data_IF_218372676016
#
_entry.id   IF_218372676016
#
_cell.length_a   1.000
_cell.length_b   1.000
_cell.length_c   1.000
_cell.angle_alpha   90.00
_cell.angle_beta   90.00
_cell.angle_gamma   90.00
#
_symmetry.space_group_name_H-M   'P 1'
#
loop_
_entity.id
_entity.type
_entity.pdbx_description
1 polymer ?
#
# COMPACT_ATOMS: atom_id res chain seq x y z
N UNK A 1 4.63 2.43 22.70
CA UNK A 1 4.60 1.28 21.77
C UNK A 1 6.24 0.86 21.06
N UNK A 2 6.98 1.43 21.95
CA UNK A 2 8.60 1.52 21.32
C UNK A 2 9.32 0.27 21.85
N UNK A 3 9.45 -0.53 20.47
CA UNK A 3 9.93 -1.43 20.51
C UNK A 3 9.39 -2.96 19.70
N UNK A 4 10.08 -4.34 19.41
CA UNK A 4 9.46 -5.29 18.25
C UNK A 4 8.53 -5.56 18.81
N UNK A 5 8.02 -5.07 20.02
CA UNK A 5 6.13 -5.77 20.07
C UNK A 5 5.19 -4.72 19.76
N UNK A 6 5.57 -3.21 19.40
CA UNK A 6 4.33 -2.59 18.95
C UNK A 6 4.57 -2.64 17.46
N UNK A 7 5.74 -3.16 16.73
CA UNK A 7 5.72 -3.70 15.30
C UNK A 7 4.99 -4.71 15.20
N UNK A 8 5.13 -5.99 15.52
CA UNK A 8 4.31 -7.10 15.67
C UNK A 8 2.63 -6.83 15.97
N UNK A 9 2.43 -6.46 16.84
CA UNK A 9 1.48 -5.85 16.90
C UNK A 9 0.25 -4.87 16.17
N UNK A 10 1.32 -3.92 15.44
CA UNK A 10 0.63 -3.16 14.22
C UNK A 10 0.64 -4.00 13.12
N UNK A 11 1.32 -4.86 12.64
CA UNK A 11 1.69 -5.99 11.81
C UNK A 11 0.19 -6.94 12.02
N UNK A 12 0.19 -7.11 12.97
CA UNK A 12 -1.10 -8.43 13.47
C UNK A 12 -2.11 -7.54 13.09
N UNK A 13 -2.29 -6.32 13.28
CA UNK A 13 -3.60 -5.28 13.18
C UNK A 13 -4.12 -5.23 12.10
N UNK A 14 -2.85 -5.21 10.88
CA UNK A 14 -3.04 -4.56 10.09
C UNK A 14 -3.38 -5.99 9.07
N UNK A 15 -2.70 -7.08 9.50
CA UNK A 15 -3.10 -8.26 8.95
C UNK A 15 -4.71 -8.76 8.93
N UNK A 16 -4.91 -8.36 10.27
CA UNK A 16 -6.23 -8.81 10.20
C UNK A 16 -7.35 -7.83 10.32
N UNK A 17 -7.32 -6.62 10.10
CA UNK A 17 -7.88 -5.78 9.10
C UNK A 17 -7.98 -5.44 7.94
N UNK A 18 -7.07 -6.10 7.45
CA UNK A 18 -7.02 -6.14 5.51
C UNK A 18 -8.04 -7.75 5.34
N UNK A 19 -7.80 -8.58 6.32
CA UNK A 19 -8.64 -9.97 5.64
C UNK A 19 -10.22 -9.37 5.96
N UNK A 20 -10.79 -8.65 7.29
CA UNK A 20 -11.95 -8.25 7.57
C UNK A 20 -12.47 -7.12 6.45
N UNK A 21 -11.58 -6.22 6.14
CA UNK A 21 -11.97 -5.63 4.48
C UNK A 21 -12.66 -6.21 3.59
N UNK A 22 -12.06 -7.36 3.41
CA UNK A 22 -12.48 -8.35 2.26
C UNK A 22 -13.55 -9.16 2.82
N UNK A 23 -14.01 -9.71 3.85
CA UNK A 23 -15.34 -10.16 4.12
C UNK A 23 -16.27 -9.14 4.24
N UNK A 24 -16.04 -7.87 4.00
CA UNK A 24 -16.87 -6.52 4.63
C UNK A 24 -17.52 -6.15 2.76
N UNK A 25 -16.65 -6.89 1.72
CA UNK A 25 -16.61 -6.51 0.69
C UNK A 25 -15.94 -5.96 -0.29
N UNK A 26 -14.88 -5.98 -0.28
CA UNK A 26 -13.38 -5.86 -0.72
C UNK A 26 -12.89 -6.93 -1.69
N UNK A 27 -12.66 -6.58 -3.05
CA UNK A 27 -12.11 -7.82 -3.56
C UNK A 27 -11.40 -9.19 -2.79
N UNK A 28 -11.42 -9.95 -3.27
CA UNK A 28 -10.86 -11.56 -2.63
C UNK A 28 -9.19 -10.95 -2.70
N UNK A 29 -7.91 -11.12 -2.20
CA UNK A 29 -6.62 -11.02 -2.30
C UNK A 29 -6.20 -9.39 -2.44
N UNK A 30 -7.15 -8.63 -2.73
CA UNK A 30 -7.35 -7.36 -2.50
C UNK A 30 -6.38 -6.46 -0.94
N UNK A 31 -7.56 -6.86 -0.15
CA UNK A 31 -7.51 -6.62 1.48
C UNK A 31 -7.02 -4.92 1.52
N UNK A 32 -6.29 -4.51 1.56
CA UNK A 32 -5.49 -3.43 1.71
C UNK A 32 -4.28 -2.90 0.55
N UNK A 33 -4.88 -2.59 -0.61
CA UNK A 33 -3.45 -2.70 -1.39
C UNK A 33 -3.79 -0.71 -2.54
N UNK A 34 -2.68 -0.10 -1.97
CA UNK A 34 -2.60 1.61 -2.19
C UNK A 34 -2.59 1.55 -3.34
N UNK A 35 -1.62 0.87 -4.24
CA UNK A 35 -1.77 0.59 -5.64
C UNK A 35 -2.46 0.66 -6.80
N UNK A 36 -3.28 -0.21 -6.26
CA UNK A 36 -4.26 -0.95 -6.71
C UNK A 36 -5.66 0.12 -6.32
N UNK A 37 -5.83 0.85 -5.51
CA UNK A 37 -6.23 2.07 -4.63
C UNK A 37 -5.98 3.22 -5.40
N UNK A 38 -5.04 3.94 -5.69
CA UNK A 38 -4.73 4.56 -6.23
C UNK A 38 -5.22 4.56 -7.85
N UNK A 39 -4.97 3.48 -7.89
CA UNK A 39 -5.40 3.47 -9.94
C UNK A 39 -6.60 3.52 -10.23
N UNK A 40 -7.95 3.13 -9.07
CA UNK A 40 -9.17 3.14 -9.03
C UNK A 40 -9.57 4.22 -8.75
N UNK A 41 -9.03 4.71 -7.97
CA UNK A 41 -9.13 6.76 -7.69
C UNK A 41 -8.84 6.94 -8.95
N UNK A 42 -7.95 7.31 -9.42
CA UNK A 42 -7.55 7.58 -10.68
C UNK A 42 -8.58 7.24 -11.93
N UNK A 43 -8.97 5.86 -12.24
CA UNK A 43 -9.85 5.71 -12.88
C UNK A 43 -11.45 6.38 -12.21
N UNK A 44 -11.87 7.08 -10.90
CA UNK A 44 -12.75 7.52 -10.47
C UNK A 44 -12.83 8.67 -10.92
N UNK A 45 -11.83 9.46 -11.09
CA UNK A 45 -11.65 10.73 -11.17
C UNK A 45 -11.77 11.31 -12.99
N UNK A 46 -11.66 9.94 -13.62
CA UNK A 46 -11.63 9.79 -15.33
C UNK A 46 -10.35 10.13 -16.11
N UNK A 47 -9.03 9.72 -15.11
CA UNK A 47 -8.00 10.15 -15.51
C UNK A 47 -7.33 9.19 -16.35
N UNK A 48 -8.05 7.86 -16.29
CA UNK A 48 -8.20 6.80 -17.20
C UNK A 48 -9.53 6.04 -16.84
N UNK A 49 -9.88 5.82 -18.25
CA UNK A 49 -11.20 4.94 -19.00
C UNK A 49 -11.47 3.77 -18.49
N UNK A 50 -10.69 2.68 -17.93
CA UNK A 50 -11.15 1.49 -17.32
C UNK A 50 -12.32 0.77 -16.69
N UNK A 51 -13.41 0.76 -17.72
CA UNK A 51 -14.22 0.53 -17.14
C UNK A 51 -14.69 -0.41 -15.70
N UNK A 52 -13.63 -1.01 -15.57
CA UNK A 52 -13.70 -2.01 -14.67
C UNK A 52 -12.89 -2.01 -12.78
N UNK A 53 -12.81 -0.67 -13.13
CA UNK A 53 -11.65 -0.23 -11.91
C UNK A 53 -11.33 1.62 -11.69
N UNK A 54 -12.79 2.29 -11.73
CA UNK A 54 -13.14 2.97 -11.24
C UNK A 54 -14.09 3.10 -10.56
N UNK A 55 -13.51 3.86 -8.82
CA UNK A 55 -13.93 4.26 -7.78
C UNK A 55 -13.32 5.09 -6.32
N UNK A 56 -13.31 6.04 -6.16
CA UNK A 56 -12.64 6.48 -4.96
C UNK A 56 -12.87 5.93 -3.62
N UNK A 57 -11.52 5.13 -3.53
CA UNK A 57 -11.47 4.28 -1.69
C UNK A 57 -11.48 4.83 -0.72
N UNK A 58 -12.19 5.06 -0.06
CA UNK A 58 -11.53 5.59 1.29
C UNK A 58 -10.70 5.17 2.06
N UNK A 59 -10.54 4.35 1.92
CA UNK A 59 -9.53 3.37 2.67
C UNK A 59 -8.38 4.37 2.15
N UNK A 60 -7.98 4.61 0.82
CA UNK A 60 -6.56 5.90 1.15
C UNK A 60 -6.85 7.20 1.89
N UNK A 61 -7.70 7.62 1.66
CA UNK A 61 -7.70 8.96 2.28
C UNK A 61 -8.07 8.36 3.81
N UNK A 62 -8.73 7.65 4.66
CA UNK A 62 -8.81 7.23 5.82
C UNK A 62 -6.67 7.20 6.37
N UNK A 63 -6.04 6.32 5.51
CA UNK A 63 -4.96 6.05 5.92
C UNK A 63 -3.68 7.16 5.84
N UNK A 64 -4.46 8.33 4.81
CA UNK A 64 -3.61 9.86 5.01
C UNK A 64 -4.14 10.90 6.06
N UNK A 65 -5.58 10.32 6.53
CA UNK A 65 -5.63 11.37 7.73
C UNK A 65 -5.42 11.08 8.86
N UNK A 66 -5.46 9.60 9.05
CA UNK A 66 -4.97 9.26 10.13
C UNK A 66 -3.40 8.91 10.38
N UNK A 67 -2.96 8.74 9.46
CA UNK A 67 -1.24 9.25 9.65
C UNK A 67 -1.01 10.99 9.95
N UNK A 68 -2.03 11.71 9.26
CA UNK A 68 -1.61 12.99 9.54
C UNK A 68 -2.39 13.39 10.89
N UNK A 69 -3.22 13.30 11.52
CA UNK A 69 -3.92 13.55 12.75
C UNK A 69 -2.73 12.75 14.03
N UNK A 70 -2.15 12.48 13.52
CA UNK A 70 -1.08 11.30 14.99
C UNK A 70 0.26 12.46 14.43
N UNK A 71 0.40 12.68 13.41
CA UNK A 71 1.78 13.06 12.94
C UNK A 71 1.59 14.51 13.61
N UNK A 72 0.44 15.24 13.89
CA UNK A 72 0.14 16.32 14.49
C UNK A 72 0.30 16.42 16.05
N UNK A 73 -0.55 15.32 16.31
CA UNK A 73 -0.47 14.92 17.96
C UNK A 73 1.32 14.80 18.63
N UNK A 74 2.16 13.81 17.69
CA UNK A 74 2.78 13.91 18.24
C UNK A 74 4.34 14.71 18.07
N UNK A 75 4.03 16.12 17.22
CA UNK A 75 4.53 17.06 17.14
C UNK A 75 5.61 16.50 15.95
N UNK A 76 5.32 15.43 15.54
CA UNK A 76 6.38 15.07 14.30
C UNK A 76 6.16 15.87 12.93
N UNK A 77 5.28 16.82 12.72
CA UNK A 77 4.81 17.28 11.63
C UNK A 77 6.13 17.99 10.82
N UNK A 78 6.59 17.75 9.67
CA UNK A 78 7.30 18.45 9.08
C UNK A 78 7.34 18.31 7.48
N UNK A 79 7.10 20.00 6.75
CA UNK A 79 6.49 19.64 5.49
C UNK A 79 8.57 19.76 4.92
N UNK A 80 8.65 18.58 3.96
CA UNK A 80 10.05 18.62 3.46
C UNK A 80 9.61 18.86 1.88
N UNK A 81 10.06 19.43 1.28
CA UNK A 81 10.68 19.83 -0.19
C UNK A 81 11.83 18.83 -0.69
N UNK A 82 11.45 18.15 -1.84
CA UNK A 82 12.90 17.13 -2.51
C UNK A 82 13.33 18.29 -3.60
N UNK A 83 14.99 18.72 -3.64
CA UNK A 83 15.66 18.74 -5.12
C UNK A 83 15.56 17.47 -6.16
N UNK A 84 15.16 17.83 -7.47
CA UNK A 84 15.30 16.97 -8.09
C UNK A 84 13.50 16.55 -8.84
N UNK A 85 12.67 17.52 -8.70
CA UNK A 85 11.10 16.93 -8.72
C UNK A 85 11.09 15.48 -10.23
N UNK A 86 11.78 16.48 -11.46
CA UNK A 86 11.29 15.14 -12.17
C UNK A 86 11.98 14.31 -12.33
N UNK A 87 13.18 14.04 -11.61
CA UNK A 87 13.74 12.51 -11.17
C UNK A 87 13.02 11.87 -10.32
N UNK A 88 11.91 12.39 -9.67
CA UNK A 88 11.16 11.87 -8.17
C UNK A 88 10.18 11.17 -9.21
N UNK A 89 9.42 12.17 -9.67
CA UNK A 89 8.03 11.87 -10.62
C UNK A 89 7.83 10.67 -11.62
N UNK A 90 9.60 10.62 -12.45
CA UNK A 90 9.43 9.80 -13.59
C UNK A 90 9.80 8.22 -12.42
N UNK A 91 10.44 7.98 -11.49
CA UNK A 91 10.56 7.09 -10.49
C UNK A 91 9.29 6.96 -10.41
N UNK A 92 8.35 7.82 -9.87
CA UNK A 92 7.06 7.26 -9.43
C UNK A 92 6.45 6.67 -10.20
N UNK A 93 6.43 7.20 -11.79
CA UNK A 93 5.60 6.57 -12.69
C UNK A 93 5.96 5.19 -12.71
N UNK A 94 7.35 5.28 -13.30
CA UNK A 94 8.50 3.68 -13.17
C UNK A 94 7.61 2.91 -11.97
N UNK A 95 7.90 3.01 -10.55
CA UNK A 95 7.30 2.18 -9.89
C UNK A 95 5.61 1.93 -9.48
N UNK A 96 5.23 2.73 -10.24
CA UNK A 96 3.45 2.78 -10.68
C UNK A 96 2.91 1.44 -11.61
N UNK A 97 4.03 1.64 -12.87
CA UNK A 97 3.87 0.34 -13.79
C UNK A 97 4.35 -0.78 -13.65
N UNK A 98 5.48 -0.71 -12.39
CA UNK A 98 5.97 -2.19 -12.03
C UNK A 98 4.63 -3.09 -11.25
N UNK A 99 4.24 -1.58 -9.99
CA UNK A 99 3.33 -2.20 -8.65
C UNK A 99 2.17 -2.77 -9.79
N UNK A 100 1.88 -2.31 -11.03
CA UNK A 100 0.41 -2.90 -11.74
C UNK A 100 0.58 -4.04 -12.76
N UNK A 101 1.61 -4.31 -13.16
CA UNK A 101 1.86 -5.44 -13.72
C UNK A 101 2.00 -6.85 -12.51
N UNK A 102 2.33 -6.61 -11.54
CA UNK A 102 2.42 -7.47 -10.62
C UNK A 102 1.13 -7.43 -10.34
N UNK A 103 -0.19 -6.43 -10.38
CA UNK A 103 -1.52 -6.43 -9.79
C UNK A 103 -1.62 -5.71 -8.32
N UNK A 104 -0.24 -5.39 -7.55
CA UNK A 104 -0.20 -5.31 -6.63
C UNK A 104 0.51 -4.00 -5.73
N UNK A 105 0.82 -3.71 -4.77
CA UNK A 105 1.65 -3.23 -4.05
C UNK A 105 2.70 -4.61 -3.03
N UNK A 106 3.93 -3.82 -2.60
CA UNK A 106 4.24 -4.42 -1.38
C UNK A 106 3.29 -5.44 -0.33
N UNK A 107 2.43 -4.39 0.44
CA UNK A 107 1.43 -4.82 1.08
C UNK A 107 0.98 -6.01 0.65
N UNK A 108 0.18 -5.75 -0.77
CA UNK A 108 -0.63 -6.54 -1.00
C UNK A 108 -0.01 -8.12 -1.78
N UNK A 109 1.02 -8.15 -1.76
CA UNK A 109 2.22 -9.19 -2.27
C UNK A 109 2.12 -10.29 -0.63
N UNK A 110 2.17 -9.26 0.21
CA UNK A 110 2.29 -10.30 1.40
C UNK A 110 1.02 -10.83 1.80
N UNK A 111 0.04 -10.07 1.52
CA UNK A 111 -1.75 -10.58 2.15
C UNK A 111 -2.24 -11.70 1.27
N UNK A 112 -1.53 -11.70 -0.27
CA UNK A 112 -1.66 -12.83 -1.63
C UNK A 112 -1.03 -13.88 -0.85
N UNK A 113 0.32 -14.12 -0.28
CA UNK A 113 1.29 -14.92 0.24
C UNK A 113 -0.09 -15.39 1.32
N UNK A 114 -0.23 -14.67 2.56
CA UNK A 114 -1.39 -15.22 3.44
C UNK A 114 -2.45 -15.84 3.03
N UNK A 115 -3.04 -15.39 2.02
CA UNK A 115 -4.12 -16.10 0.83
C UNK A 115 -3.84 -17.44 0.14
N UNK A 116 -2.90 -17.85 0.55
CA UNK A 116 -2.14 -19.28 -0.38
C UNK A 116 -1.65 -19.14 -1.97
N UNK A 117 -1.81 -17.40 -2.31
CA UNK A 117 -1.04 -17.63 -3.39
C UNK A 117 0.84 -17.43 -3.69
N UNK A 118 0.60 -18.54 -4.02
CA UNK A 118 2.44 -19.11 -4.53
C UNK A 118 2.92 -18.28 -5.41
N UNK A 119 2.68 -17.97 -6.26
CA UNK A 119 2.98 -17.11 -6.92
C UNK A 119 3.27 -15.13 -6.45
N UNK A 120 2.88 -15.12 -5.33
CA UNK A 120 3.84 -13.90 -4.49
C UNK A 120 4.95 -14.54 -3.92
N UNK A 121 5.22 -15.30 -4.11
CA UNK A 121 6.73 -16.08 -3.80
C UNK A 121 7.59 -15.38 -4.67
N UNK A 122 7.39 -15.47 -6.23
CA UNK A 122 8.17 -14.70 -7.10
C UNK A 122 8.44 -12.88 -7.06
N UNK A 123 6.90 -12.42 -6.44
CA UNK A 123 7.64 -11.29 -6.28
C UNK A 123 7.92 -10.59 -5.26
N UNK A 124 8.04 -11.39 -4.13
CA UNK A 124 9.02 -11.49 -3.17
C UNK A 124 10.46 -11.67 -3.35
N UNK A 125 11.04 -12.56 -3.99
CA UNK A 125 12.31 -12.81 -4.66
C UNK A 125 12.35 -11.50 -5.86
N UNK A 126 11.32 -10.94 -6.01
CA UNK A 126 11.60 -9.85 -7.10
C UNK A 126 12.35 -8.78 -6.15
N UNK A 127 11.31 -7.90 -5.51
CA UNK A 127 11.26 -7.18 -4.57
C UNK A 127 12.49 -6.71 -3.41
N UNK A 128 13.27 -8.37 -3.35
CA UNK A 128 13.99 -8.20 -2.55
C UNK A 128 15.03 -8.22 -3.42
N UNK A 129 15.55 -8.77 -5.20
CA UNK A 129 16.19 -8.76 -5.49
C UNK A 129 16.82 -7.12 -6.10
N UNK A 130 15.44 -6.29 -6.36
CA UNK A 130 15.28 -5.11 -6.60
C UNK A 130 16.37 -4.36 -5.85
N UNK A 131 15.83 -4.54 -3.92
CA UNK A 131 16.17 -3.40 -3.75
C UNK A 131 17.59 -3.82 -3.10
N UNK A 132 17.86 -5.03 -3.36
CA UNK A 132 19.90 -5.46 -3.41
C UNK A 132 19.98 -4.38 -4.65
N UNK A 133 20.10 -4.76 -5.48
CA UNK A 133 20.72 -3.88 -6.86
C UNK A 133 20.38 -2.02 -6.27
N UNK A 134 19.34 -1.65 -5.91
CA UNK A 134 19.19 -0.49 -5.41
C UNK A 134 20.30 0.06 -4.08
N UNK A 135 20.65 -1.09 -3.16
CA UNK A 135 21.14 -0.78 -2.26
C UNK A 135 22.41 -0.61 -2.77
N UNK A 136 23.10 -1.35 -3.84
CA UNK A 136 24.46 -1.34 -4.24
C UNK A 136 24.70 0.18 -5.04
N UNK A 137 23.92 0.52 -6.05
CA UNK A 137 23.67 1.94 -6.21
C UNK A 137 23.66 3.05 -5.43
N UNK A 138 23.01 2.64 -4.33
CA UNK A 138 23.20 3.96 -3.10
C UNK A 138 24.26 3.54 -2.36
N UNK A 139 24.69 2.70 -2.13
CA UNK A 139 26.77 2.38 -1.81
C UNK A 139 27.83 3.01 -2.44
N UNK A 140 27.11 2.97 -4.56
CA UNK A 140 28.04 4.09 -5.16
C UNK A 140 27.99 5.60 -4.96
N UNK A 141 27.48 6.09 -3.84
CA UNK A 141 27.18 7.11 -3.73
C UNK A 141 25.94 8.53 -4.53
N UNK A 142 24.86 7.19 -5.00
CA UNK A 142 24.01 7.84 -5.67
C UNK A 142 22.84 8.68 -4.41
N UNK A 143 22.75 9.92 -4.76
CA UNK A 143 21.69 10.81 -3.45
C UNK A 143 21.57 11.91 -4.59
N UNK A 144 20.05 11.62 -4.06
CA UNK A 144 19.16 12.48 -4.48
C UNK A 144 19.31 14.31 -3.48
N UNK A 145 19.82 15.23 -3.86
CA UNK A 145 20.48 16.27 -3.24
C UNK A 145 19.16 17.12 -2.20
N UNK A 146 19.80 17.27 -1.43
CA UNK A 146 19.00 17.68 0.19
C UNK A 146 17.95 18.04 0.21
N UNK A 147 16.98 17.77 0.86
CA UNK A 147 15.41 18.19 1.32
C UNK A 147 15.58 19.35 2.17
N UNK A 148 14.56 20.41 1.76
CA UNK A 148 14.84 21.91 2.09
C UNK A 148 12.92 21.74 3.27
N UNK A 149 13.40 22.37 4.14
CA UNK A 149 12.07 22.59 4.82
C UNK A 149 10.97 23.39 4.43
N UNK A 150 9.78 22.68 3.88
CA UNK A 150 9.30 23.81 2.54
C UNK A 150 7.94 24.47 3.98
N UNK A 151 7.72 25.95 4.03
CA UNK A 151 5.81 26.74 4.68
C UNK A 151 5.07 25.36 4.76
N UNK A 152 4.67 25.46 6.81
CA UNK A 152 3.99 24.48 6.72
C UNK A 152 2.44 24.40 5.95
N UNK A 153 2.18 25.32 4.97
CA UNK A 153 1.16 25.15 4.08
C UNK A 153 1.12 24.04 3.46
N UNK A 154 2.27 23.76 2.34
CA UNK A 154 2.13 23.07 2.10
C UNK A 154 1.94 21.70 1.83
N UNK A 155 2.21 21.13 3.59
CA UNK A 155 2.30 19.89 3.79
C UNK A 155 0.44 20.17 4.56
N UNK A 156 -0.04 20.76 4.84
CA UNK A 156 -1.75 21.07 4.92
C UNK A 156 -2.31 20.86 3.61
N UNK A 157 -2.06 20.78 2.30
CA UNK A 157 -2.45 20.64 1.12
C UNK A 157 -2.98 19.30 0.70
N UNK A 158 -2.09 18.48 1.03
CA UNK A 158 -2.06 16.87 0.52
C UNK A 158 -3.25 16.28 1.50
N UNK A 159 -3.34 16.85 2.77
CA UNK A 159 -4.45 16.30 3.61
C UNK A 159 -6.46 16.82 3.00
N UNK A 160 -5.56 18.13 2.28
CA UNK A 160 -7.08 18.73 2.43
C UNK A 160 -7.94 18.52 1.18
N UNK A 161 -6.97 18.01 0.26
CA UNK A 161 -7.08 17.47 -1.10
C UNK A 161 -7.67 16.41 -0.97
N UNK A 162 -7.42 15.36 0.13
CA UNK A 162 -7.54 13.98 0.71
C UNK A 162 -9.42 13.84 1.06
N UNK A 163 -9.28 15.52 1.77
CA UNK A 163 -11.03 15.55 2.12
C UNK A 163 -12.15 16.09 0.85
N UNK A 164 -11.56 16.90 -0.28
CA UNK A 164 -11.91 17.05 -1.24
C UNK A 164 -12.24 16.03 -1.80
N UNK A 165 -11.37 14.84 -1.91
CA UNK A 165 -11.68 13.35 -2.44
C UNK A 165 -13.00 12.48 -1.77
N UNK A 166 -13.18 12.75 -0.19
CA UNK A 166 -14.04 12.38 0.62
C UNK A 166 -15.57 13.22 0.23
N UNK A 167 -15.84 14.54 0.19
CA UNK A 167 -16.74 15.10 0.03
C UNK A 167 -16.95 15.15 -1.66
N UNK A 168 -16.17 14.70 -2.32
CA UNK A 168 -16.78 14.15 -4.19
C UNK A 168 -16.85 12.85 -3.78
N UNK A 169 -16.92 12.20 -3.50
CA UNK A 169 -17.51 10.80 -2.93
C UNK A 169 -18.45 11.12 -2.89
N UNK A 170 -18.93 11.68 -1.29
CA UNK A 170 -20.40 11.89 -0.71
C UNK A 170 -21.14 12.91 -1.72
N UNK A 171 -21.21 13.61 -2.07
CA UNK A 171 -21.60 14.62 -3.42
C UNK A 171 -21.80 14.10 -4.85
N UNK A 172 -20.93 12.69 -4.78
CA UNK A 172 -21.37 12.26 -6.28
C UNK A 172 -21.94 12.89 -7.42
N UNK A 173 -20.77 13.61 -7.83
CA UNK A 173 -21.24 14.45 -9.00
C UNK A 173 -21.11 13.55 -10.27
N UNK A 174 -22.00 13.87 -11.22
CA UNK A 174 -22.16 12.59 -12.69
C UNK A 174 -20.57 12.83 -13.39
N UNK A 175 -19.64 13.85 -12.67
CA UNK A 175 -18.25 13.21 -13.88
C UNK A 175 -17.40 12.35 -12.97
N UNK A 176 -18.03 11.79 -11.64
CA UNK A 176 -17.57 10.76 -10.60
C UNK A 176 -18.05 9.37 -11.66
N UNK A 177 -16.77 8.44 -12.29
CA UNK A 177 -17.18 6.79 -12.76
C UNK A 177 -17.18 5.88 -11.89
N UNK A 178 -18.16 5.42 -11.61
CA UNK A 178 -18.84 4.60 -10.85
C UNK A 178 -18.67 3.07 -11.72
N UNK A 179 -17.74 2.28 -11.36
CA UNK A 179 -17.50 0.54 -12.09
C UNK A 179 -18.83 0.00 -11.71
N UNK A 180 -19.88 -0.73 -12.73
CA UNK A 180 -20.69 -1.56 -12.41
C UNK A 180 -20.30 -2.81 -12.24
N UNK A 181 -19.06 -3.09 -12.85
CA UNK A 181 -18.73 -4.39 -12.57
C UNK A 181 -16.71 -4.65 -12.68
N UNK A 182 -16.22 -5.61 -11.87
CA UNK A 182 -15.13 -5.73 -11.65
C UNK A 182 -14.84 -5.45 -10.48
N UNK A 183 -12.95 -5.58 -9.74
CA UNK A 183 -12.61 -5.33 -8.68
C UNK A 183 -12.92 -3.78 -8.26
N UNK A 184 -13.74 -2.66 -9.39
CA UNK A 184 -13.85 -1.55 -9.05
C UNK A 184 -15.17 -1.13 -7.93
N UNK A 185 -15.99 -2.22 -8.51
CA UNK A 185 -17.54 -2.14 -8.14
C UNK A 185 -17.88 -3.20 -6.38
N UNK A 186 -16.80 -4.01 -6.35
CA UNK A 186 -16.43 -4.59 -4.74
C UNK A 186 -16.15 -3.72 -3.84
N UNK A 187 -16.55 -2.43 -3.08
CA UNK A 187 -16.58 -2.40 -2.33
C UNK A 187 -16.99 -2.14 -0.71
N UNK A 188 -16.06 -2.48 0.22
CA UNK A 188 -16.60 -2.08 1.79
C UNK A 188 -17.73 -0.91 2.16
N UNK A 189 -18.66 -1.42 3.09
CA UNK A 189 -19.26 0.37 3.88
C UNK A 189 -18.16 1.61 3.88
N UNK A 190 -18.48 2.63 3.30
CA UNK A 190 -17.46 3.72 3.47
C UNK A 190 -17.43 3.75 4.99
N UNK A 191 -17.98 3.79 5.86
CA UNK A 191 -17.97 4.03 7.19
C UNK A 191 -16.78 3.02 7.62
N UNK A 192 -16.87 1.56 7.52
CA UNK A 192 -15.93 0.35 7.76
C UNK A 192 -13.89 0.55 7.37
N UNK A 193 -14.86 1.19 5.89
CA UNK A 193 -13.16 1.60 5.09
C UNK A 193 -12.55 2.84 5.69
N UNK A 194 -13.24 3.00 5.89
CA UNK A 194 -12.52 5.27 6.72
C UNK A 194 -11.74 4.62 7.72
N UNK A 195 -12.78 4.02 8.48
CA UNK A 195 -12.30 3.57 10.02
C UNK A 195 -11.04 3.10 10.25
N UNK A 196 -11.15 1.69 9.05
CA UNK A 196 -10.21 1.11 9.00
C UNK A 196 -9.17 1.38 8.71
N UNK A 197 -8.62 2.98 7.43
CA UNK A 197 -7.74 3.18 7.08
C UNK A 197 -7.28 4.26 8.42
N UNK A 198 -7.99 4.83 9.01
CA UNK A 198 -7.46 5.75 9.95
C UNK A 198 -6.47 5.24 10.68
N UNK A 199 -7.34 4.17 10.97
CA UNK A 199 -6.21 2.62 12.03
C UNK A 199 -4.90 2.32 11.53
N UNK A 200 -5.10 2.17 10.46
CA UNK A 200 -4.10 1.74 9.59
C UNK A 200 -3.21 2.65 9.60
N UNK A 201 -3.49 3.95 9.06
CA UNK A 201 -3.07 5.13 9.08
C UNK A 201 -1.62 5.80 10.53
N UNK A 202 -2.73 5.48 11.21
CA UNK A 202 -2.46 6.11 12.65
C UNK A 202 -1.06 5.04 13.17
N UNK A 203 -1.31 3.27 13.05
CA UNK A 203 -0.36 2.55 13.80
C UNK A 203 0.77 2.61 12.52
N UNK A 204 0.52 2.65 11.18
CA UNK A 204 2.31 2.90 10.01
C UNK A 204 2.31 3.80 10.72
N UNK A 205 2.31 5.39 11.19
CA UNK A 205 2.80 5.90 11.61
C UNK A 205 3.29 6.32 12.60
N UNK A 206 3.25 5.64 14.17
CA UNK A 206 3.75 5.41 15.03
C UNK A 206 5.14 4.19 14.83
N UNK A 207 4.47 2.96 14.17
CA UNK A 207 6.00 2.13 13.92
C UNK A 207 6.61 2.36 12.76
N UNK A 208 6.10 3.25 12.05
CA UNK A 208 7.26 3.60 10.98
C UNK A 208 7.54 2.47 9.57
N UNK A 209 6.15 1.35 10.09
CA UNK A 209 6.28 0.07 9.29
C UNK A 209 6.18 0.56 7.61
N UNK A 210 7.78 0.36 6.98
CA UNK A 210 7.56 0.49 6.01
C UNK A 210 8.32 -1.23 4.90
N UNK A 211 7.83 -1.64 4.26
CA UNK A 211 8.06 -2.89 4.01
C UNK A 211 9.79 -2.28 2.97
N UNK A 212 9.91 -1.90 2.63
CA UNK A 212 11.01 -1.38 1.53
C UNK A 212 12.12 -0.98 2.62
N UNK A 213 11.89 -0.17 2.95
CA UNK A 213 12.95 0.27 4.70
C UNK A 213 13.72 -0.90 5.68
N UNK A 214 12.14 -1.79 5.85
CA UNK A 214 12.77 -3.30 6.38
C UNK A 214 13.65 -4.22 5.70
N UNK A 215 13.46 -4.53 4.72
CA UNK A 215 14.39 -5.35 3.39
C UNK A 215 15.98 -4.41 3.60
N UNK A 216 15.29 -3.27 2.98
CA UNK A 216 17.01 -2.04 2.65
C UNK A 216 17.81 -2.52 4.27
N UNK A 217 17.28 -2.30 5.68
CA UNK A 217 17.76 -2.15 6.69
C UNK A 217 18.71 -3.65 7.04
N UNK A 218 17.69 -4.53 6.86
CA UNK A 218 17.97 -5.73 6.83
C UNK A 218 19.25 -5.46 6.07
N UNK A 219 19.84 -5.73 4.76
CA UNK A 219 20.62 -5.75 4.06
C UNK A 219 21.77 -5.00 4.07
N UNK A 220 21.54 -3.73 4.37
CA UNK A 220 22.76 -2.93 4.49
C UNK A 220 22.99 -2.52 6.12
N UNK A 221 22.72 -2.55 7.60
CA UNK A 221 22.59 -2.76 8.54
C UNK A 221 22.54 -3.89 9.83
N UNK A 222 21.91 -5.14 8.71
CA UNK A 222 21.29 -6.57 9.76
C UNK A 222 20.48 -6.28 10.73
N UNK A 223 19.57 -4.87 10.65
CA UNK A 223 18.60 -4.63 11.61
C UNK A 223 17.25 -5.73 11.40
N UNK A 224 16.55 -6.12 12.15
CA UNK A 224 15.79 -6.91 11.41
C UNK A 224 14.02 -6.64 12.22
N UNK A 225 14.38 -5.57 13.02
CA UNK A 225 12.75 -4.33 13.54
C UNK A 225 11.69 -4.40 12.71
N UNK A 226 12.22 -4.10 11.76
CA UNK A 226 10.93 -3.80 10.45
C UNK A 226 10.34 -4.92 10.05
N UNK A 227 11.47 -6.30 9.76
CA UNK A 227 10.97 -7.15 9.00
C UNK A 227 10.39 -8.15 10.22
N UNK A 228 10.37 -8.03 11.07
CA UNK A 228 9.54 -8.54 12.08
C UNK A 228 8.22 -8.54 12.10
N UNK A 229 7.88 -6.72 11.25
CA UNK A 229 6.59 -6.21 11.28
C UNK A 229 5.68 -7.14 10.06
N UNK A 230 6.70 -7.60 8.84
CA UNK A 230 6.62 -7.95 7.38
C UNK A 230 6.09 -9.32 7.97
N UNK A 231 6.81 -10.32 8.61
CA UNK A 231 6.55 -11.77 9.18
C UNK A 231 5.47 -11.52 10.32
N UNK A 232 4.91 -10.71 10.47
CA UNK A 232 3.87 -10.81 11.47
C UNK A 232 2.14 -10.53 10.40
N UNK A 233 2.65 -9.90 9.76
CA UNK A 233 1.14 -9.64 8.54
C UNK A 233 1.32 -10.78 7.85
N UNK A 234 2.64 -11.34 7.42
CA UNK A 234 1.87 -12.78 6.98
C UNK A 234 1.67 -14.15 8.48
N UNK A 235 1.64 -14.29 8.93
CA UNK A 235 1.22 -14.98 10.18
C UNK A 235 -0.45 -14.76 10.34
N UNK A 236 -0.61 -13.42 10.85
CA UNK A 236 -1.90 -12.88 11.26
C UNK A 236 -3.03 -12.73 9.86
N UNK A 237 -2.23 -12.28 8.48
CA UNK A 237 -3.44 -12.66 7.65
C UNK A 237 -3.40 -14.13 7.25
N UNK A 238 -2.65 -14.79 7.25
CA UNK A 238 -3.12 -16.44 7.40
C UNK A 238 -3.78 -16.94 8.40
N UNK A 239 -3.59 -16.71 9.85
CA UNK A 239 -4.45 -16.97 10.43
C UNK A 239 -5.87 -16.77 10.44
N UNK A 240 -6.30 -15.42 9.81
CA UNK A 240 -7.24 -14.92 9.43
C UNK A 240 -8.46 -15.48 8.22
N UNK A 241 -7.21 -15.96 7.35
CA UNK A 241 -7.86 -16.19 6.13
C UNK A 241 -8.10 -17.55 6.16
N UNK A 242 -7.20 -18.45 6.88
CA UNK A 242 -7.80 -19.88 7.33
C UNK A 242 -9.05 -19.85 8.16
N UNK A 243 -9.59 -18.81 9.42
CA UNK A 243 -10.52 -18.55 10.28
C UNK A 243 -11.59 -18.19 9.36
N UNK A 244 -11.23 -17.24 8.15
CA UNK A 244 -12.77 -17.01 7.44
C UNK A 244 -12.83 -17.89 6.10
N UNK A 245 -11.63 -19.43 5.99
CA UNK A 245 -12.02 -20.04 5.22
C UNK A 245 -11.77 -19.62 3.52
N UNK A 246 -11.41 -18.41 3.63
CA UNK A 246 -10.93 -17.66 2.38
C UNK A 246 -9.35 -18.53 1.72
N UNK A 247 -8.79 -19.17 2.50
CA UNK A 247 -7.59 -20.16 1.71
C UNK A 247 -7.87 -20.89 0.70
N UNK A 248 -6.94 -20.57 -0.33
CA UNK A 248 -7.13 -21.21 -1.60
C UNK A 248 -5.11 -21.79 -1.71
N UNK A 249 -5.03 -22.61 -1.32
CA UNK A 249 -3.77 -22.91 -1.93
C UNK A 249 -3.45 -23.53 -3.24
N UNK A 250 -2.58 -23.02 -3.72
CA UNK A 250 -2.71 -22.85 -5.51
C UNK A 250 -1.74 -22.07 -6.65
N UNK A 251 -0.96 -22.48 -7.52
CA UNK A 251 -0.31 -21.35 -8.81
C UNK A 251 -1.62 -20.75 -9.59
N UNK A 252 -2.70 -21.89 -9.96
CA UNK A 252 -3.87 -21.58 -10.84
C UNK A 252 -5.21 -21.14 -9.93
N UNK A 253 -5.93 -19.89 -10.60
CA UNK A 253 -7.30 -19.65 -10.35
C UNK A 253 -6.77 -18.81 -9.22
N UNK A 254 -6.22 -18.00 -8.67
CA UNK A 254 -6.41 -17.10 -7.87
C UNK A 254 -6.81 -15.67 -8.07
N UNK A 255 -7.62 -15.10 -7.40
CA UNK A 255 -8.95 -14.01 -7.90
C UNK A 255 -7.38 -12.90 -8.34
N UNK A 256 -7.29 -12.65 -9.21
CA UNK A 256 -6.97 -11.34 -9.38
C UNK A 256 -5.16 -11.38 -9.47
N UNK A 257 -4.71 -12.54 -10.07
CA UNK A 257 -3.66 -12.93 -10.13
C UNK A 257 -3.34 -13.59 -11.32
N UNK A 258 -2.29 -12.93 -12.02
CA UNK A 258 -1.54 -13.51 -13.28
C UNK A 258 -0.58 -14.82 -13.05
N UNK A 259 -0.64 -16.15 -13.56
CA UNK A 259 0.53 -16.91 -13.38
C UNK A 259 1.99 -16.85 -14.10
N UNK A 260 2.31 -16.02 -14.18
CA UNK A 260 3.41 -15.46 -15.02
C UNK A 260 4.96 -15.10 -13.80
N UNK A 261 5.75 -15.93 -13.51
CA UNK A 261 6.21 -15.95 -12.63
C UNK A 261 7.45 -15.26 -12.97
N UNK A 262 7.79 -14.48 -14.11
CA UNK A 262 8.64 -13.87 -14.67
C UNK A 262 7.95 -12.54 -14.86
N UNK A 263 6.88 -12.23 -15.59
CA UNK A 263 6.17 -11.09 -15.17
C UNK A 263 5.94 -10.42 -13.24
N UNK A 264 5.83 -11.40 -12.66
CA UNK A 264 5.48 -11.09 -11.17
C UNK A 264 6.69 -10.54 -10.49
N UNK A 265 8.36 -11.52 -10.72
CA UNK A 265 9.66 -11.12 -10.42
C UNK A 265 9.87 -9.92 -10.86
N UNK A 266 9.72 -9.35 -12.45
CA UNK A 266 10.25 -8.53 -13.00
C UNK A 266 9.16 -7.14 -12.82
N UNK A 267 8.22 -7.05 -12.49
CA UNK A 267 7.27 -6.04 -12.28
C UNK A 267 7.69 -5.64 -10.96
N UNK A 268 7.81 -6.98 -9.63
CA UNK A 268 8.50 -6.27 -8.54
C UNK A 268 9.59 -6.00 -8.22
N UNK A 269 10.90 -6.61 -9.00
CA UNK A 269 12.15 -6.15 -8.93
C UNK A 269 12.51 -4.37 -9.69
N UNK A 270 11.54 -4.05 -10.17
CA UNK A 270 11.17 -2.93 -10.64
C UNK A 270 10.64 -1.55 -9.76
N UNK A 271 10.05 -2.14 -8.61
CA UNK A 271 9.29 -1.01 -7.77
C UNK A 271 10.54 -1.24 -5.96
#
# INVERSE_FOLDING_TARGET
>A
MEGKKGIIFAGGLVGVLSVLLVYYGNPANMGFCIACFLRDMAGGLGLHRAAVVQYIRPEIIGLVLGSFLISLKNKEFESKGGSSPFIRFILGVVVMIGALIFLGCPLRMVLRLGGGDLNALFGIAGFVFGIFIGVQFLNKGFNLKRNYKMPTIEGYVFPLVNIGFLALLIAAPGFIFFSEKGPGSMAAPILISLSAGLLVGVLAQRTRLCMVGGTRDMILFKDNHLLLGFISIIVFSFAANVAFGFFNLGFQNQPIAHTDGLWNFLGMALV
#
